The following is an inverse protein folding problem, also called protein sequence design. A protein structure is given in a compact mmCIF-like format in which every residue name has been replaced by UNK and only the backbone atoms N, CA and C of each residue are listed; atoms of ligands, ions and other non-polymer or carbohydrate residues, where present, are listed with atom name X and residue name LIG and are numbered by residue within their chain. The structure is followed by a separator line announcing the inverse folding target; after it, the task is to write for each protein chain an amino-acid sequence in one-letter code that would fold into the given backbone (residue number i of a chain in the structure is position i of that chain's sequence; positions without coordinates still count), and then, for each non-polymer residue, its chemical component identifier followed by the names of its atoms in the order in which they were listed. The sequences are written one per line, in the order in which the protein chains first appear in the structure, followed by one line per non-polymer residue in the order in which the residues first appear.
data_IF_433369711353
#
_entry.id   IF_433369711353
#
_cell.length_a   1.000
_cell.length_b   1.000
_cell.length_c   1.000
_cell.angle_alpha   90.00
_cell.angle_beta   90.00
_cell.angle_gamma   90.00
#
_symmetry.space_group_name_H-M   'P 1'
#
loop_
_entity.id
_entity.type
_entity.pdbx_description
1 polymer ?
#
# COMPACT_ATOMS: atom_id res chain seq x y z
N UNK A 1 -6.73 25.96 -3.84
CA UNK A 1 -6.23 25.95 -2.51
C UNK A 1 -4.96 25.55 -2.06
N UNK A 2 -3.94 25.95 -1.34
CA UNK A 2 -2.82 25.24 -0.53
C UNK A 2 -3.11 24.50 0.92
N UNK A 3 -4.39 23.90 0.45
CA UNK A 3 -4.91 23.36 1.60
C UNK A 3 -4.47 21.60 1.69
N UNK A 4 -2.96 21.80 1.92
CA UNK A 4 -2.90 19.95 2.29
C UNK A 4 -3.10 19.76 3.39
N UNK A 5 -4.13 18.89 3.72
CA UNK A 5 -4.68 18.33 4.83
C UNK A 5 -3.41 17.52 5.48
N UNK A 6 -3.75 17.77 7.31
CA UNK A 6 -2.21 17.08 7.76
C UNK A 6 -2.50 15.62 7.39
N UNK A 7 -3.28 15.31 7.24
CA UNK A 7 -3.71 13.85 6.79
C UNK A 7 -2.92 13.40 5.40
N UNK A 8 -3.00 13.84 4.61
CA UNK A 8 -2.38 14.03 3.51
C UNK A 8 -0.96 13.94 3.42
N UNK A 9 -0.69 15.01 4.28
CA UNK A 9 0.51 15.22 4.73
C UNK A 9 1.67 13.67 5.36
N UNK A 10 1.12 13.08 6.02
CA UNK A 10 1.19 12.48 6.69
C UNK A 10 1.12 11.15 5.85
N UNK A 11 -0.14 10.49 5.27
CA UNK A 11 -0.03 10.07 4.02
C UNK A 11 1.43 9.74 3.03
N UNK A 12 1.79 11.00 2.79
CA UNK A 12 2.68 10.99 1.75
C UNK A 12 3.95 10.72 2.43
N UNK A 13 4.39 10.74 3.54
CA UNK A 13 5.35 10.51 4.80
C UNK A 13 5.24 9.31 5.19
N UNK A 14 4.27 8.31 5.25
CA UNK A 14 4.02 7.41 5.78
C UNK A 14 5.20 6.27 5.77
N UNK A 15 6.38 6.33 4.67
CA UNK A 15 7.21 5.32 4.41
C UNK A 15 8.39 5.66 5.45
N UNK A 16 8.75 6.51 5.24
CA UNK A 16 9.48 7.09 6.85
C UNK A 16 8.60 7.46 8.37
N UNK A 17 7.80 6.66 8.65
CA UNK A 17 7.13 6.74 9.94
C UNK A 17 7.98 5.31 10.27
N UNK A 18 7.92 5.27 11.65
CA UNK A 18 7.95 3.74 12.71
C UNK A 18 6.50 3.87 13.34
N UNK A 19 5.90 2.46 12.37
CA UNK A 19 4.85 1.92 13.03
C UNK A 19 4.93 0.54 13.14
N UNK A 20 3.88 0.08 14.36
CA UNK A 20 3.81 -1.61 14.06
C UNK A 20 3.47 -1.87 12.94
N UNK A 21 2.51 -1.33 12.17
CA UNK A 21 2.12 -2.13 10.79
C UNK A 21 3.06 -1.92 9.81
N UNK A 22 4.09 -1.31 10.12
CA UNK A 22 5.24 -0.69 8.68
C UNK A 22 6.60 -1.61 9.22
N UNK A 23 7.00 -2.64 8.38
CA UNK A 23 8.17 -3.76 8.88
C UNK A 23 9.18 -2.63 8.51
N UNK A 24 10.63 -2.85 9.53
CA UNK A 24 11.33 -2.14 9.39
C UNK A 24 12.06 -2.39 8.31
N UNK A 25 11.97 -3.76 7.87
CA UNK A 25 12.69 -4.15 6.03
C UNK A 25 12.51 -3.23 5.53
N UNK A 26 11.33 -2.88 5.40
CA UNK A 26 10.66 -1.87 4.13
C UNK A 26 11.68 -0.83 3.62
N UNK A 27 12.06 -0.23 2.63
CA UNK A 27 13.08 1.01 2.53
C UNK A 27 11.71 1.75 1.68
N UNK A 28 12.20 3.08 1.35
CA UNK A 28 11.02 4.26 0.86
C UNK A 28 10.78 3.98 -0.69
N UNK A 29 11.62 2.92 -1.52
CA UNK A 29 11.67 2.79 -2.53
C UNK A 29 11.14 1.42 -2.90
N UNK A 30 10.29 0.69 -1.84
CA UNK A 30 9.80 -0.53 -1.77
C UNK A 30 7.88 -0.01 -1.71
N UNK A 31 7.93 1.14 -2.02
CA UNK A 31 6.77 1.77 -1.55
C UNK A 31 6.13 2.86 -3.25
N UNK A 32 4.83 2.13 -3.48
CA UNK A 32 4.18 3.14 -4.53
C UNK A 32 3.09 3.83 -4.02
N UNK A 33 3.13 5.09 -4.08
CA UNK A 33 1.89 5.72 -4.20
C UNK A 33 0.62 6.05 -4.55
N UNK A 34 -0.73 5.31 -4.10
CA UNK A 34 -1.54 5.52 -5.28
C UNK A 34 -2.57 6.75 -4.83
N UNK A 35 -2.85 6.87 -3.79
CA UNK A 35 -3.73 8.06 -3.23
C UNK A 35 -5.09 7.92 -3.29
N UNK A 36 -5.66 6.86 -4.17
CA UNK A 36 -7.29 6.25 -4.23
C UNK A 36 -6.72 5.10 -4.82
N UNK A 37 -8.12 4.42 -4.48
CA UNK A 37 -8.59 4.20 -3.64
C UNK A 37 -7.84 3.74 -2.01
N UNK A 38 -6.72 3.60 -2.08
CA UNK A 38 -5.98 3.76 -1.16
C UNK A 38 -4.68 4.29 -1.19
N UNK A 39 -3.94 4.20 -0.11
CA UNK A 39 -2.65 5.36 -0.12
C UNK A 39 -1.31 4.61 -0.97
N UNK A 40 -1.14 3.29 -0.92
CA UNK A 40 -0.06 2.74 -1.09
C UNK A 40 -0.49 1.16 -1.31
N UNK A 41 0.82 0.84 -1.84
CA UNK A 41 1.19 -0.49 -2.28
C UNK A 41 2.95 -0.66 -2.01
N UNK A 42 2.57 -1.54 -1.27
CA UNK A 42 4.45 -2.02 -0.79
C UNK A 42 4.86 -3.55 -1.34
N UNK A 43 5.62 -3.19 -2.25
CA UNK A 43 6.19 -4.53 -3.40
C UNK A 43 7.36 -4.93 -1.97
N UNK A 44 7.28 -6.18 -1.16
CA UNK A 44 8.20 -6.57 0.10
C UNK A 44 8.82 -7.65 -1.04
N UNK A 45 10.15 -7.78 -0.88
CA UNK A 45 10.73 -9.05 -1.16
C UNK A 45 12.00 -9.38 -0.41
N UNK A 46 11.45 -8.45 1.30
CA UNK A 46 12.56 -8.62 1.90
C UNK A 46 14.26 -8.82 1.63
N UNK A 47 14.15 -7.86 0.43
CA UNK A 47 15.46 -7.13 -0.23
C UNK A 47 16.01 -8.37 -1.11
N UNK A 48 15.09 -9.27 -1.00
CA UNK A 48 15.32 -10.02 -2.32
C UNK A 48 15.98 -10.03 -3.11
N UNK A 49 17.23 -10.03 -3.94
CA UNK A 49 17.72 -9.35 -5.62
C UNK A 49 16.76 -10.44 -6.27
N UNK A 50 16.64 -11.88 -6.11
CA UNK A 50 16.10 -12.51 -7.29
C UNK A 50 14.66 -12.44 -7.13
N UNK A 51 13.78 -11.75 -6.74
CA UNK A 51 12.03 -11.27 -6.52
C UNK A 51 11.80 -12.95 -6.71
N UNK A 52 12.02 -13.67 -5.76
CA UNK A 52 11.24 -15.10 -5.71
C UNK A 52 10.19 -14.79 -5.35
N UNK A 53 9.48 -15.40 -5.68
CA UNK A 53 7.97 -15.53 -5.20
C UNK A 53 7.82 -16.25 -3.65
N UNK A 54 8.24 -16.57 -3.14
CA UNK A 54 8.39 -17.59 -1.92
C UNK A 54 8.67 -16.51 -0.88
N UNK A 55 9.15 -15.36 -1.38
CA UNK A 55 10.22 -14.23 -0.63
C UNK A 55 8.95 -12.86 -0.25
N UNK A 56 8.10 -12.89 -1.46
CA UNK A 56 7.67 -11.47 -1.86
C UNK A 56 6.35 -11.67 -1.42
N UNK A 57 5.68 -10.63 -1.10
CA UNK A 57 4.40 -10.05 -1.45
C UNK A 57 3.95 -9.09 -1.52
N UNK A 58 2.56 -8.82 -1.63
CA UNK A 58 2.05 -7.54 -2.03
C UNK A 58 1.60 -6.65 -0.75
N UNK A 59 1.47 -5.50 -0.80
CA UNK A 59 1.18 -5.06 0.74
C UNK A 59 0.38 -4.04 0.33
N UNK A 60 -1.23 -3.97 0.15
CA UNK A 60 -2.22 -2.99 0.55
C UNK A 60 -2.41 -2.15 1.56
N UNK A 61 -2.09 -1.00 1.53
CA UNK A 61 -2.23 -0.02 2.41
C UNK A 61 -2.48 1.38 2.97
N UNK A 62 -3.51 1.32 3.52
CA UNK A 62 -4.08 2.52 4.02
C UNK A 62 -4.32 3.32 5.13
N UNK A 63 -4.16 4.84 5.15
CA UNK A 63 -3.05 5.37 6.42
C UNK A 63 -4.44 6.30 6.94
N UNK A 64 -5.06 5.75 8.31
CA UNK A 64 -6.00 6.47 9.26
C UNK A 64 -5.55 6.97 9.96
N UNK A 65 -6.09 8.32 10.27
CA UNK A 65 -6.02 9.09 10.92
C UNK A 65 -6.58 8.50 12.65
N UNK A 66 -6.70 8.94 14.01
CA UNK A 66 -7.24 8.18 15.26
C UNK A 66 -8.27 7.91 15.09
N UNK A 67 -9.25 8.44 14.33
CA UNK A 67 -10.98 8.18 14.53
C UNK A 67 -11.21 7.97 13.10
N UNK A 68 -10.71 8.44 12.01
CA UNK A 68 -11.06 7.71 10.53
C UNK A 68 -11.18 6.64 10.66
N UNK A 69 -12.69 6.13 9.74
CA UNK A 69 -12.86 4.85 9.27
C UNK A 69 -12.34 4.47 7.79
N UNK A 70 -12.60 3.41 7.28
CA UNK A 70 -11.68 2.86 6.20
C UNK A 70 -13.77 3.15 5.23
N UNK A 71 -13.52 3.66 4.57
CA UNK A 71 -14.75 3.80 3.20
C UNK A 71 -15.76 2.50 3.66
N UNK A 72 -16.55 2.46 2.66
CA UNK A 72 -17.02 1.12 2.44
C UNK A 72 -16.58 0.57 1.39
N UNK A 73 -15.87 1.26 0.30
CA UNK A 73 -15.81 0.83 -1.02
C UNK A 73 -13.75 0.16 -0.75
N UNK A 74 -13.14 0.93 0.78
CA UNK A 74 -11.91 0.58 1.01
C UNK A 74 -11.98 -0.71 2.00
N UNK A 75 -13.05 -0.64 2.66
CA UNK A 75 -13.28 -2.29 3.47
C UNK A 75 -13.88 -3.34 2.35
N UNK A 76 -14.57 -3.13 1.51
CA UNK A 76 -14.88 -3.97 -0.11
C UNK A 76 -13.16 -4.56 -0.39
N UNK A 77 -12.36 -3.57 -0.64
CA UNK A 77 -11.23 -3.91 -1.51
C UNK A 77 -10.41 -5.00 -0.27
N UNK A 78 -10.46 -4.30 0.88
CA UNK A 78 -9.81 -5.51 1.80
C UNK A 78 -10.48 -6.89 2.17
N UNK A 79 -11.76 -6.70 1.80
CA UNK A 79 -12.26 -8.05 1.71
C UNK A 79 -11.56 -9.15 0.66
N UNK A 80 -11.78 -8.54 -0.59
CA UNK A 80 -11.52 -8.97 -1.97
C UNK A 80 -9.63 -9.47 -1.67
N UNK A 81 -8.75 -8.68 -1.36
CA UNK A 81 -7.69 -8.75 -0.81
C UNK A 81 -7.43 -10.25 0.01
N UNK A 82 -8.16 -9.77 1.10
CA UNK A 82 -8.57 -11.11 2.55
C UNK A 82 -8.66 -12.46 1.49
N UNK A 83 -9.85 -12.10 0.27
CA UNK A 83 -10.11 -13.33 -0.06
C UNK A 83 -9.46 -14.11 -1.49
N UNK A 84 -7.99 -13.09 -1.44
CA UNK A 84 -7.44 -13.73 -2.60
C UNK A 84 -7.79 -13.55 -3.94
N UNK A 85 -8.82 -12.73 -4.34
CA UNK A 85 -9.36 -12.23 -5.46
C UNK A 85 -8.43 -10.94 -5.89
N UNK A 86 -7.43 -11.60 -6.53
CA UNK A 86 -6.33 -10.51 -7.37
C UNK A 86 -6.10 -11.50 -8.78
N UNK A 87 -5.95 -10.56 -9.51
CA UNK A 87 -6.03 -11.62 -11.05
C UNK A 87 -4.44 -10.69 -11.56
N UNK A 88 -3.82 -11.14 -12.40
CA UNK A 88 -2.80 -10.75 -13.20
C UNK A 88 -2.88 -10.85 -14.78
N UNK A 89 -3.46 -9.72 -15.68
CA UNK A 89 -3.89 -9.64 -16.92
C UNK A 89 -2.89 -9.23 -17.94
N UNK A 90 -2.06 -9.50 -18.43
CA UNK A 90 -1.43 -8.89 -19.70
C UNK A 90 -2.25 -8.39 -21.11
N UNK A 91 -2.50 -7.13 -21.45
CA UNK A 91 -2.54 -7.10 -22.78
C UNK A 91 -1.54 -6.69 -24.05
N UNK A 92 -1.74 -7.09 -24.96
CA UNK A 92 -0.72 -6.60 -25.63
C UNK A 92 -1.15 -6.47 -27.23
N UNK A 93 -0.70 -5.35 -27.61
CA UNK A 93 -1.49 -4.90 -28.35
C UNK A 93 -0.09 -5.00 -29.79
N UNK A 94 -0.87 -5.26 -30.94
CA UNK A 94 0.37 -5.20 -32.50
C UNK A 94 0.05 -4.16 -33.03
#
# INVERSE_FOLDING_TARGET
SAHTSKGQILEKWTPFLTHPEIDEHWTPQDWSFMGNPLDHIVWDWHQDRDLNVETGKIVFLDVKAAKSQLSTKQRRIRDLVKAGRIEWREIRLD
#
